data_IF_168790472558
#
_entry.id   IF_168790472558
#
_cell.length_a   1.000
_cell.length_b   1.000
_cell.length_c   1.000
_cell.angle_alpha   90.00
_cell.angle_beta   90.00
_cell.angle_gamma   90.00
#
_symmetry.space_group_name_H-M   'P 1'
#
loop_
_entity.id
_entity.type
_entity.pdbx_description
1 polymer ?
#
# COMPACT_ATOMS: atom_id res chain seq x y z
N UNK A 1 2.60 23.77 -2.51
CA UNK A 1 1.69 22.79 -1.71
C UNK A 1 2.27 21.69 -0.59
N UNK A 2 1.99 21.79 0.52
CA UNK A 2 2.90 21.24 1.46
C UNK A 2 2.91 19.34 1.79
N UNK A 3 3.17 18.80 1.02
CA UNK A 3 2.95 17.39 0.76
C UNK A 3 3.73 16.24 1.93
N UNK A 4 3.35 17.07 3.06
CA UNK A 4 3.61 16.44 4.70
C UNK A 4 2.67 15.63 4.76
N UNK A 5 2.96 14.31 4.30
CA UNK A 5 2.04 13.21 4.38
C UNK A 5 2.30 13.16 6.46
N UNK A 6 1.43 12.62 6.87
CA UNK A 6 1.36 12.32 8.29
C UNK A 6 2.17 11.54 9.19
N UNK A 7 2.80 11.10 9.51
CA UNK A 7 3.71 9.90 9.14
C UNK A 7 3.43 8.99 10.62
N UNK A 8 2.25 9.47 11.03
CA UNK A 8 1.76 8.57 12.05
C UNK A 8 0.64 7.77 11.96
N UNK A 9 -0.39 8.11 11.03
CA UNK A 9 -1.72 7.94 10.55
C UNK A 9 -1.43 7.54 9.34
N UNK A 10 -2.33 6.32 9.08
CA UNK A 10 -2.72 5.39 7.63
C UNK A 10 -3.64 7.02 6.95
N UNK A 11 -3.12 6.59 5.64
CA UNK A 11 -4.22 7.69 5.11
C UNK A 11 -5.68 7.30 5.11
N UNK A 12 -5.91 8.80 5.59
CA UNK A 12 -7.58 8.46 5.51
C UNK A 12 -8.45 7.73 4.41
N UNK A 13 -8.70 6.81 4.99
CA UNK A 13 -9.61 5.72 3.76
C UNK A 13 -9.28 4.25 4.07
N UNK A 14 -9.79 3.53 3.61
CA UNK A 14 -9.42 2.36 3.59
C UNK A 14 -8.40 1.99 3.20
N UNK A 15 -7.93 0.55 3.42
CA UNK A 15 -6.66 0.06 2.45
C UNK A 15 -6.97 -1.06 1.55
N UNK A 16 -6.57 -0.53 0.54
CA UNK A 16 -6.99 -1.06 -1.14
C UNK A 16 -6.87 -2.86 -0.54
N UNK A 17 -5.23 -3.03 -0.07
CA UNK A 17 -5.45 -4.39 -0.15
C UNK A 17 -4.86 -4.69 1.76
N UNK A 18 -5.58 -5.33 2.50
CA UNK A 18 -5.17 -5.82 3.71
C UNK A 18 -4.80 -7.67 3.97
N UNK A 19 -4.13 -7.60 4.43
CA UNK A 19 -3.04 -9.27 4.64
C UNK A 19 -2.77 -9.27 6.32
N UNK A 20 -3.19 -10.08 7.27
CA UNK A 20 -2.98 -10.54 8.05
C UNK A 20 -2.20 -11.61 8.12
N UNK A 21 -1.12 -11.56 9.19
CA UNK A 21 -0.33 -12.96 9.16
C UNK A 21 -0.54 -13.20 10.80
N UNK A 22 -0.69 -14.11 10.85
CA UNK A 22 -1.23 -15.11 12.26
C UNK A 22 -0.05 -15.03 13.22
N UNK A 23 1.64 -14.39 13.19
CA UNK A 23 2.36 -14.12 13.84
C UNK A 23 2.80 -12.63 14.24
N UNK A 24 3.32 -12.18 15.19
CA UNK A 24 3.97 -11.21 15.39
C UNK A 24 5.34 -11.34 15.32
N UNK A 25 6.05 -9.79 14.62
CA UNK A 25 7.58 -10.11 14.93
C UNK A 25 7.79 -9.53 15.94
N UNK A 26 9.63 -9.62 16.70
CA UNK A 26 9.36 -8.55 17.56
C UNK A 26 9.07 -7.08 17.59
N UNK A 27 9.32 -6.51 18.51
CA UNK A 27 8.92 -5.20 18.77
C UNK A 27 10.11 -4.24 18.44
N UNK A 28 10.75 -4.17 17.85
CA UNK A 28 12.18 -3.21 17.18
C UNK A 28 12.17 -3.25 15.96
N UNK A 29 13.02 -2.68 14.96
CA UNK A 29 13.65 -2.65 13.89
C UNK A 29 13.92 -3.47 13.09
N UNK A 30 14.47 -4.34 13.64
CA UNK A 30 14.35 -6.31 12.80
C UNK A 30 13.49 -6.46 12.25
N UNK A 31 12.18 -6.49 13.53
CA UNK A 31 11.10 -7.46 13.77
C UNK A 31 10.06 -6.86 12.44
N UNK A 32 10.24 -5.25 12.70
CA UNK A 32 9.72 -4.35 11.52
C UNK A 32 10.17 -5.08 10.00
N UNK A 33 11.58 -4.92 9.85
CA UNK A 33 11.79 -5.42 8.46
C UNK A 33 11.56 -6.72 7.84
N UNK A 34 11.21 -7.67 9.10
CA UNK A 34 10.62 -8.98 8.46
C UNK A 34 9.27 -9.15 8.46
N UNK A 35 8.71 -8.26 9.40
CA UNK A 35 6.61 -7.96 9.05
C UNK A 35 7.17 -7.74 7.21
N UNK A 36 7.79 -6.14 6.92
CA UNK A 36 7.82 -5.67 5.94
C UNK A 36 8.10 -6.59 4.68
N UNK A 37 9.07 -7.64 4.80
CA UNK A 37 9.45 -8.48 3.85
C UNK A 37 8.50 -10.09 3.81
N UNK A 38 7.91 -9.95 4.66
CA UNK A 38 6.49 -10.73 4.37
C UNK A 38 5.47 -9.91 3.72
N UNK A 39 4.93 -8.66 4.27
CA UNK A 39 3.95 -8.14 3.57
C UNK A 39 4.84 -8.00 1.62
N UNK A 40 5.59 -7.74 1.43
CA UNK A 40 6.15 -7.59 0.19
C UNK A 40 6.62 -9.11 -0.74
N UNK A 41 6.46 -10.56 0.31
CA UNK A 41 5.88 -11.35 -0.48
C UNK A 41 5.17 -12.04 -0.79
N UNK A 42 4.18 -11.45 -0.28
CA UNK A 42 2.74 -11.60 -0.56
C UNK A 42 2.07 -10.39 -1.61
N UNK A 43 2.93 -9.20 -1.84
CA UNK A 43 2.23 -8.21 -2.65
C UNK A 43 3.19 -8.94 -3.86
N UNK A 44 4.57 -9.51 -4.00
CA UNK A 44 4.93 -9.86 -5.50
C UNK A 44 3.59 -10.76 -6.52
N UNK A 45 3.34 -11.74 -5.63
CA UNK A 45 2.08 -12.49 -6.26
C UNK A 45 0.93 -11.51 -7.32
N UNK A 46 0.91 -10.41 -6.42
CA UNK A 46 -0.49 -9.91 -7.50
C UNK A 46 0.42 -8.66 -7.90
N UNK A 47 1.68 -8.61 -8.34
CA UNK A 47 2.42 -7.21 -9.29
C UNK A 47 1.95 -7.24 -10.12
N UNK A 48 1.66 -8.45 -11.20
CA UNK A 48 1.16 -8.62 -12.52
C UNK A 48 0.09 -7.81 -12.87
N UNK A 49 -0.99 -8.10 -11.93
CA UNK A 49 -2.15 -7.74 -12.13
C UNK A 49 -2.78 -6.85 -10.88
N UNK A 50 -1.63 -6.42 -10.69
CA UNK A 50 -2.12 -4.72 -9.78
C UNK A 50 -2.96 -3.92 -10.02
N UNK A 51 -2.58 -3.52 -11.18
CA UNK A 51 -3.75 -2.36 -11.53
C UNK A 51 -5.40 -3.14 -11.96
N UNK A 52 -5.47 -4.00 -12.39
CA UNK A 52 -6.89 -4.23 -11.68
C UNK A 52 -7.57 -4.72 -10.79
N UNK A 53 -6.57 -5.36 -9.32
CA UNK A 53 -6.84 -5.34 -8.33
C UNK A 53 -7.55 -3.85 -7.63
N UNK A 54 -6.30 -2.94 -7.88
CA UNK A 54 -6.35 -1.51 -7.04
C UNK A 54 -7.74 -1.06 -7.76
N UNK A 55 -7.82 -0.78 -9.43
CA UNK A 55 -8.79 -0.03 -9.69
C UNK A 55 -10.47 -0.82 -9.46
N UNK A 56 -10.26 -1.90 -9.14
CA UNK A 56 -11.32 -2.83 -8.89
C UNK A 56 -11.86 -2.46 -7.12
N UNK A 57 -11.28 -2.25 -6.29
CA UNK A 57 -10.91 -2.39 -4.99
C UNK A 57 -11.24 -0.78 -5.21
N UNK A 58 -10.67 -0.05 -5.45
CA UNK A 58 -10.62 1.59 -5.54
C UNK A 58 -12.66 1.65 -5.54
N UNK A 59 -12.63 2.87 -4.77
CA UNK A 59 -14.43 3.35 -4.76
C UNK A 59 -14.38 4.72 -5.75
N UNK A 60 -13.32 5.52 -5.81
CA UNK A 60 -12.98 6.10 -6.67
C UNK A 60 -12.39 6.39 -7.88
N UNK A 61 -12.59 7.27 -8.54
CA UNK A 61 -11.49 7.34 -10.05
C UNK A 61 -10.00 7.79 -9.09
N UNK A 62 -9.06 7.45 -9.92
CA UNK A 62 -7.70 8.15 -9.24
C UNK A 62 -6.85 8.40 -10.63
N UNK A 63 -5.96 9.45 -10.53
CA UNK A 63 -5.37 10.29 -11.60
C UNK A 63 -3.66 9.42 -11.30
N UNK A 64 -2.61 9.61 -11.93
CA UNK A 64 -1.58 9.14 -11.35
C UNK A 64 -1.14 8.76 -9.90
N UNK A 65 -2.11 8.66 -9.14
CA UNK A 65 -1.50 8.18 -7.81
C UNK A 65 -0.87 6.84 -7.32
N UNK A 66 0.09 6.65 -6.28
CA UNK A 66 0.98 5.83 -5.57
C UNK A 66 0.67 5.04 -4.45
N UNK A 67 0.31 3.77 -4.88
CA UNK A 67 -0.27 2.89 -3.45
C UNK A 67 1.75 2.90 -2.77
N UNK A 68 1.38 2.88 -1.17
CA UNK A 68 1.79 3.02 0.01
C UNK A 68 2.03 1.58 0.69
N UNK A 69 3.01 1.21 0.76
CA UNK A 69 3.26 0.35 2.05
C UNK A 69 2.95 0.57 3.42
N UNK A 70 2.17 0.49 4.22
CA UNK A 70 2.10 0.75 5.95
C UNK A 70 1.67 -1.23 6.43
N UNK A 71 2.43 -1.14 7.61
CA UNK A 71 2.28 -2.06 8.41
C UNK A 71 1.70 -2.16 10.14
N UNK A 72 1.21 -2.89 10.26
CA UNK A 72 1.06 -3.25 11.90
C UNK A 72 2.24 -4.30 12.78
N UNK A 73 2.51 -4.13 13.64
CA UNK A 73 3.55 -5.77 13.75
C UNK A 73 2.33 -5.33 15.43
N UNK A 74 3.57 -5.96 16.40
CA UNK A 74 3.32 -6.48 17.99
C UNK A 74 2.93 -5.18 18.56
N UNK A 75 3.00 -3.87 18.10
CA UNK A 75 2.19 -2.96 18.84
C UNK A 75 1.18 -2.08 18.63
N UNK A 76 0.41 -3.11 17.59
CA UNK A 76 -0.70 -2.51 16.92
C UNK A 76 -1.21 -1.13 16.50
N UNK A 77 0.30 -0.52 16.16
CA UNK A 77 0.17 0.80 15.34
C UNK A 77 0.38 0.67 14.19
N UNK A 78 -0.02 1.54 13.13
CA UNK A 78 0.19 1.72 11.58
C UNK A 78 1.25 2.31 11.67
N UNK A 79 2.17 1.70 11.02
CA UNK A 79 3.97 2.24 10.23
C UNK A 79 3.87 2.38 9.46
N UNK A 80 4.48 3.46 8.71
CA UNK A 80 4.69 4.16 7.73
C UNK A 80 6.15 3.55 7.21
N UNK A 81 5.96 2.75 6.15
CA UNK A 81 7.46 1.86 5.85
C UNK A 81 8.19 2.88 4.76
N UNK A 82 7.57 4.07 4.02
CA UNK A 82 8.31 4.29 3.29
C UNK A 82 8.31 4.33 1.63
N UNK A 83 8.08 2.87 1.75
CA UNK A 83 7.99 2.18 0.70
C UNK A 83 6.86 2.32 -0.45
N UNK A 84 7.10 2.76 -1.43
CA UNK A 84 5.84 2.50 -2.11
C UNK A 84 5.77 2.30 -4.22
N UNK A 85 4.79 1.70 -4.52
CA UNK A 85 4.46 0.81 -5.56
C UNK A 85 5.34 1.71 -6.95
N UNK A 86 6.47 1.41 -7.61
CA UNK A 86 7.38 1.69 -8.45
C UNK A 86 6.36 2.20 -9.70
N UNK A 87 5.34 2.04 -9.95
CA UNK A 87 4.24 3.06 -10.99
C UNK A 87 3.44 3.52 -9.85
N UNK A 88 2.51 4.02 -11.10
CA UNK A 88 1.57 4.97 -10.70
C UNK A 88 0.39 4.00 -11.22
N UNK A 89 -0.90 4.79 -10.46
CA UNK A 89 -2.15 4.10 -11.16
C UNK A 89 -3.11 4.91 -11.50
N UNK A 90 -4.18 4.53 -12.50
CA UNK A 90 -4.84 5.44 -13.07
C UNK A 90 -6.32 4.84 -13.57
N UNK A 91 -6.89 4.83 -12.70
CA UNK A 91 -8.49 4.56 -12.25
C UNK A 91 -9.58 4.88 -12.65
N UNK A 92 -10.60 4.46 -13.58
CA UNK A 92 -11.69 5.32 -14.08
C UNK A 92 -12.86 3.85 -13.80
N UNK A 93 -13.99 4.50 -13.42
CA UNK A 93 -15.59 3.59 -13.02
C UNK A 93 -14.85 2.20 -13.06
N UNK A 94 -13.69 1.94 -11.90
CA UNK A 94 -13.36 0.55 -11.39
C UNK A 94 -12.19 0.26 -12.47
N UNK A 95 -11.69 0.69 -13.41
CA UNK A 95 -10.93 -0.21 -14.64
C UNK A 95 -10.23 0.87 -14.43
N UNK A 96 -8.74 -0.09 -14.62
CA UNK A 96 -7.49 0.64 -15.13
C UNK A 96 -7.32 1.34 -16.50
N UNK A 97 -6.32 2.87 -16.61
CA UNK A 97 -6.54 2.75 -17.96
C UNK A 97 -4.72 3.45 -17.82
N UNK A 98 -4.27 3.33 -19.17
CA UNK A 98 -2.92 3.93 -19.18
C UNK A 98 -3.01 5.35 -18.54
N UNK A 99 -1.70 5.94 -17.64
CA UNK A 99 -1.78 7.19 -17.56
C UNK A 99 -0.76 7.90 -18.44
N UNK A 100 -1.83 9.18 -18.53
CA UNK A 100 -1.22 9.74 -19.13
C UNK A 100 0.21 10.57 -19.43
N UNK A 101 1.13 10.70 -19.70
CA UNK A 101 2.56 11.10 -20.06
C UNK A 101 3.24 12.30 -19.37
N UNK A 102 2.23 13.23 -19.59
CA UNK A 102 1.72 14.43 -19.13
C UNK A 102 0.88 14.96 -18.26
#
# INVERSE_FOLDING_TARGET
>A
MSGQFDKSSMPKGNAIFMHEHETNFACNALGNKQCINKCLEMLVRHLANSHALICGALDRDCHKERAFLFIKNCNDQWINTNLSAGREFCCKNGEPYKCPLL
#
